data_IF_441053924976
#
_entry.id   IF_441053924976
#
_cell.length_a   1.000
_cell.length_b   1.000
_cell.length_c   1.000
_cell.angle_alpha   90.00
_cell.angle_beta   90.00
_cell.angle_gamma   90.00
#
_symmetry.space_group_name_H-M   'P 1'
#
loop_
_entity.id
_entity.type
_entity.pdbx_description
1 polymer ?
#
# COMPACT_ATOMS: atom_id res chain seq x y z
N UNK A 1 -5.47 18.72 -5.58
CA UNK A 1 -5.60 17.44 -5.18
C UNK A 1 -5.38 16.03 -5.87
N UNK A 2 -6.31 15.64 -6.76
CA UNK A 2 -6.30 14.10 -7.64
C UNK A 2 -4.95 14.30 -8.36
N UNK A 3 -4.56 15.39 -8.13
CA UNK A 3 -3.54 15.36 -9.74
C UNK A 3 -1.74 15.01 -8.46
N UNK A 4 -2.19 15.43 -7.45
CA UNK A 4 -1.16 14.54 -6.47
C UNK A 4 -1.14 13.18 -6.20
N UNK A 5 -2.22 12.93 -5.61
CA UNK A 5 -2.51 11.40 -5.62
C UNK A 5 -2.33 10.34 -6.96
N UNK A 6 -2.71 11.16 -8.22
CA UNK A 6 -2.05 10.48 -9.43
C UNK A 6 -0.88 10.38 -9.05
N UNK A 7 0.16 11.15 -8.98
CA UNK A 7 1.68 11.17 -9.26
C UNK A 7 1.85 10.44 -7.59
N UNK A 8 1.25 10.16 -6.89
CA UNK A 8 1.93 9.39 -5.45
C UNK A 8 1.68 7.59 -5.97
N UNK A 9 0.57 7.96 -6.54
CA UNK A 9 -0.28 6.31 -7.08
C UNK A 9 1.42 5.84 -8.38
N UNK A 10 1.85 7.02 -9.22
CA UNK A 10 2.54 6.52 -10.21
C UNK A 10 4.08 6.21 -9.86
N UNK A 11 4.07 7.17 -8.55
CA UNK A 11 4.98 6.83 -7.47
C UNK A 11 5.38 5.58 -6.75
N UNK A 12 4.30 5.11 -6.46
CA UNK A 12 3.97 3.32 -5.62
C UNK A 12 4.10 2.76 -6.53
N UNK A 13 3.43 2.71 -7.99
CA UNK A 13 3.57 1.51 -8.50
C UNK A 13 4.82 1.33 -9.42
N UNK A 14 5.76 2.32 -9.52
CA UNK A 14 7.27 2.66 -10.47
C UNK A 14 7.78 2.28 -9.49
N UNK A 15 8.23 3.05 -8.31
CA UNK A 15 8.70 1.71 -7.28
C UNK A 15 8.81 0.33 -6.78
N UNK A 16 7.60 -0.10 -7.21
CA UNK A 16 6.89 -1.71 -6.59
C UNK A 16 7.65 -2.36 -8.31
N UNK A 17 7.17 -1.90 -9.41
CA UNK A 17 7.95 -2.35 -10.81
C UNK A 17 9.37 -2.44 -10.49
N UNK A 18 9.98 -1.65 -9.91
CA UNK A 18 11.43 -1.84 -9.56
C UNK A 18 12.06 -2.87 -8.63
N UNK A 19 11.10 -3.21 -7.78
CA UNK A 19 11.48 -4.29 -6.41
C UNK A 19 11.74 -5.63 -7.12
N UNK A 20 10.15 -5.51 -7.69
CA UNK A 20 9.82 -7.13 -8.79
C UNK A 20 11.04 -7.43 -9.28
N UNK A 21 11.74 -5.96 -10.69
CA UNK A 21 12.32 -6.52 -11.52
C UNK A 21 14.07 -6.95 -10.95
N UNK A 22 14.11 -5.82 -9.94
CA UNK A 22 15.55 -6.02 -8.60
C UNK A 22 15.64 -7.48 -8.06
N UNK A 23 14.85 -8.03 -7.25
CA UNK A 23 14.78 -8.79 -5.92
C UNK A 23 13.96 -10.11 -6.46
N UNK A 24 14.41 -11.08 -6.29
CA UNK A 24 13.85 -12.42 -5.94
C UNK A 24 12.46 -12.33 -4.50
N UNK A 25 11.39 -13.25 -4.19
CA UNK A 25 10.54 -13.05 -3.47
C UNK A 25 11.26 -13.89 -2.50
N UNK A 26 11.07 -12.89 -1.05
CA UNK A 26 11.94 -13.00 0.03
C UNK A 26 13.34 -12.75 0.04
N UNK A 27 13.96 -12.19 -0.92
CA UNK A 27 15.22 -11.31 -0.66
C UNK A 27 15.25 -10.38 0.39
N UNK A 28 16.27 -10.38 0.57
CA UNK A 28 16.66 -8.99 1.49
C UNK A 28 17.62 -8.34 1.62
N UNK A 29 17.73 -7.43 1.57
CA UNK A 29 18.60 -6.10 1.44
C UNK A 29 19.35 -5.04 2.34
N UNK A 30 19.98 -5.65 3.80
CA UNK A 30 20.27 -4.66 4.50
C UNK A 30 20.42 -3.22 3.64
N UNK A 31 20.32 -2.30 4.24
CA UNK A 31 20.65 -0.89 4.02
C UNK A 31 21.51 0.24 4.78
N UNK A 32 20.82 0.07 6.31
CA UNK A 32 21.41 0.52 7.35
C UNK A 32 20.71 -0.34 8.44
N UNK A 33 21.50 -0.37 9.68
CA UNK A 33 21.22 -1.13 10.84
C UNK A 33 19.64 -1.03 11.24
N UNK A 34 18.73 -0.85 11.01
CA UNK A 34 17.38 -0.87 10.77
C UNK A 34 16.36 -0.87 10.25
N UNK A 35 16.81 -0.68 8.81
CA UNK A 35 16.64 -0.47 7.70
C UNK A 35 16.83 -1.68 6.38
N UNK A 36 16.04 -2.62 5.60
CA UNK A 36 15.94 -3.40 4.97
C UNK A 36 15.62 -3.32 3.61
N UNK A 37 16.13 -3.29 2.39
CA UNK A 37 14.91 -3.19 1.80
C UNK A 37 14.46 -5.24 0.61
N UNK A 38 13.31 -5.37 1.19
CA UNK A 38 12.41 -6.14 0.96
C UNK A 38 11.82 -6.72 0.13
N UNK A 39 11.59 -8.19 -0.33
CA UNK A 39 10.61 -8.10 -1.75
C UNK A 39 9.77 -9.24 -1.04
N UNK A 40 8.36 -8.66 -0.29
CA UNK A 40 7.37 -9.45 0.69
C UNK A 40 5.92 -9.29 -0.13
N UNK A 41 5.37 -10.29 -0.24
CA UNK A 41 3.83 -10.49 -0.79
C UNK A 41 2.92 -10.01 0.51
N UNK A 42 2.69 -8.94 0.48
CA UNK A 42 1.13 -9.39 1.70
C UNK A 42 -0.26 -9.89 0.86
N UNK A 43 -0.55 -10.82 1.44
CA UNK A 43 -2.38 -11.10 1.00
C UNK A 43 -3.13 -10.36 2.28
N UNK A 44 -2.80 -9.86 3.45
CA UNK A 44 -3.47 -9.31 4.47
C UNK A 44 -3.19 -10.23 5.79
N UNK A 45 -1.99 -10.66 6.20
CA UNK A 45 -1.19 -11.54 6.52
C UNK A 45 -1.71 -10.93 8.34
N UNK A 46 -1.53 -9.78 9.15
CA UNK A 46 -2.09 -9.55 9.85
C UNK A 46 -3.37 -9.42 10.17
N UNK A 47 -4.27 -10.05 9.33
CA UNK A 47 -5.84 -10.76 9.77
C UNK A 47 -6.30 -12.18 9.45
N UNK A 48 -4.49 -12.58 9.42
CA UNK A 48 -4.27 -14.17 8.93
C UNK A 48 -4.99 -15.49 10.07
N UNK A 49 -5.41 -14.51 11.57
CA UNK A 49 -6.13 -15.16 12.39
C UNK A 49 -7.50 -15.45 12.03
N UNK A 50 -7.74 -15.42 10.81
CA UNK A 50 -9.36 -15.63 9.94
C UNK A 50 -8.64 -17.28 9.13
N UNK A 51 -8.19 -17.72 8.95
CA UNK A 51 -7.30 -18.59 8.14
C UNK A 51 -8.63 -19.36 7.57
N UNK A 52 -9.53 -19.82 8.11
CA UNK A 52 -10.64 -20.95 7.57
C UNK A 52 -11.26 -21.15 6.30
N UNK A 53 -10.95 -19.86 5.75
CA UNK A 53 -10.98 -19.46 3.77
C UNK A 53 -9.29 -18.53 3.48
N UNK A 54 -8.94 -19.67 2.67
CA UNK A 54 -7.78 -18.58 1.84
C UNK A 54 -8.38 -17.82 1.21
N UNK A 55 -8.09 -16.17 0.90
CA UNK A 55 -8.64 -15.71 -0.53
C UNK A 55 -9.35 -14.78 -0.36
N UNK A 56 -10.01 -14.73 0.96
CA UNK A 56 -11.13 -13.62 0.95
C UNK A 56 -10.81 -12.48 1.49
N UNK A 57 -9.42 -12.37 1.83
CA UNK A 57 -8.74 -10.90 2.13
C UNK A 57 -9.00 -9.96 1.11
N UNK A 58 -8.37 -10.56 0.18
CA UNK A 58 -8.16 -9.63 -1.28
C UNK A 58 -8.83 -9.03 -1.91
N UNK A 59 -10.40 -9.63 -1.36
CA UNK A 59 -11.74 -8.79 -2.19
C UNK A 59 -12.07 -8.13 -1.18
N UNK A 60 -12.18 -8.57 0.30
CA UNK A 60 -12.38 -7.50 0.93
C UNK A 60 -11.53 -6.28 1.02
N UNK A 61 -10.11 -6.31 1.31
CA UNK A 61 -9.20 -5.27 1.37
C UNK A 61 -9.49 -4.33 -0.02
N UNK A 62 -9.76 -5.04 -1.43
CA UNK A 62 -10.26 -4.59 -2.77
C UNK A 62 -10.97 -3.80 -2.46
N UNK A 63 -12.10 -4.13 -1.90
CA UNK A 63 -13.95 -3.46 -1.80
C UNK A 63 -13.27 -2.63 -0.84
N UNK A 64 -12.97 -3.01 0.53
CA UNK A 64 -12.77 -1.51 1.40
C UNK A 64 -11.75 -0.54 1.13
N UNK A 65 -10.99 -0.57 0.02
CA UNK A 65 -9.57 0.30 -0.05
C UNK A 65 -10.61 1.73 -1.54
N UNK A 66 -11.23 0.36 -2.71
CA UNK A 66 -12.27 1.12 -3.18
C UNK A 66 -13.36 2.41 -2.40
N UNK A 67 -14.02 1.30 -1.56
CA UNK A 67 -15.03 2.38 -1.00
C UNK A 67 -14.43 3.76 -0.13
N UNK A 68 -13.20 3.16 0.27
CA UNK A 68 -12.44 4.44 1.31
C UNK A 68 -11.91 5.82 0.07
N UNK A 69 -11.79 4.97 -1.27
CA UNK A 69 -11.38 5.89 -2.01
C UNK A 69 -12.34 6.75 -2.86
N UNK A 70 -13.89 6.25 -2.78
CA UNK A 70 -14.97 6.97 -3.27
C UNK A 70 -14.99 8.25 -2.08
N UNK A 71 -15.63 7.80 -0.78
CA UNK A 71 -15.44 8.71 0.12
C UNK A 71 -14.28 9.63 0.49
N UNK A 72 -13.03 9.53 0.14
CA UNK A 72 -12.28 10.31 -0.05
C UNK A 72 -12.11 11.16 -0.84
N UNK A 73 -12.41 11.23 -2.15
CA UNK A 73 -12.72 11.92 -3.22
C UNK A 73 -14.37 12.66 -2.93
N UNK A 74 -15.34 11.98 -2.44
CA UNK A 74 -16.18 13.36 -2.01
C UNK A 74 -15.70 14.43 -0.89
N UNK A 75 -14.99 13.34 0.25
CA UNK A 75 -14.47 14.74 1.04
C UNK A 75 -13.72 15.79 0.64
N UNK A 76 -12.57 15.58 -0.21
CA UNK A 76 -12.14 16.14 -1.06
C UNK A 76 -12.98 17.21 -1.96
N UNK A 77 -13.78 16.95 -2.47
CA UNK A 77 -14.69 17.78 -2.97
C UNK A 77 -15.46 18.59 -2.15
N UNK A 78 -16.18 18.37 -0.66
CA UNK A 78 -16.35 19.05 0.08
C UNK A 78 -15.52 20.04 0.79
N UNK A 79 -14.67 19.29 1.15
CA UNK A 79 -13.72 20.28 2.36
C UNK A 79 -12.03 20.63 1.40
N UNK A 80 -11.78 20.45 0.64
CA UNK A 80 -10.32 20.84 -0.24
C UNK A 80 -10.56 21.84 -0.55
N UNK A 81 -10.84 23.27 0.51
CA UNK A 81 -10.19 23.97 0.30
C UNK A 81 -9.39 23.96 2.03
N UNK A 82 -9.73 23.33 2.76
CA UNK A 82 -9.30 23.01 4.17
C UNK A 82 -8.07 22.38 3.47
N UNK A 83 -6.87 22.81 3.61
CA UNK A 83 -5.70 23.04 2.66
C UNK A 83 -5.01 21.53 3.64
N UNK A 84 -4.86 21.57 4.55
CA UNK A 84 -3.68 20.77 5.14
C UNK A 84 -4.62 19.60 5.50
N UNK A 85 -6.04 19.15 6.10
CA UNK A 85 -7.23 18.65 5.78
C UNK A 85 -7.49 17.38 3.90
N UNK A 86 -6.70 18.66 2.87
CA UNK A 86 -7.01 18.21 1.63
C UNK A 86 -5.64 17.06 1.51
N UNK A 87 -4.55 17.64 2.25
CA UNK A 87 -3.59 17.31 1.47
C UNK A 87 -3.04 15.72 2.37
N UNK A 88 -3.63 15.46 3.91
CA UNK A 88 -3.83 14.52 4.45
C UNK A 88 -4.78 13.57 3.72
N UNK A 89 -5.58 13.62 3.18
CA UNK A 89 -6.74 12.91 2.36
C UNK A 89 -5.97 12.71 1.05
N UNK A 90 -5.17 13.74 0.63
CA UNK A 90 -4.77 13.07 -1.02
C UNK A 90 -3.47 11.53 -0.81
N UNK A 91 -2.39 11.87 0.58
CA UNK A 91 -1.54 11.19 0.51
C UNK A 91 -2.34 9.75 0.81
N UNK A 92 -3.27 9.90 1.75
CA UNK A 92 -4.50 8.37 2.01
C UNK A 92 -4.90 8.09 0.95
N UNK A 93 -6.00 8.50 0.25
CA UNK A 93 -6.07 8.12 -1.13
C UNK A 93 -5.01 7.47 -2.23
N UNK A 94 -3.82 7.94 -2.26
CA UNK A 94 -2.76 7.71 -3.03
C UNK A 94 -2.26 5.98 -2.84
N UNK A 95 -1.81 6.06 -1.66
CA UNK A 95 -1.48 4.89 -0.85
C UNK A 95 -2.83 4.03 -0.63
N UNK A 96 -3.96 4.39 -1.12
CA UNK A 96 -5.36 3.20 -0.76
C UNK A 96 -5.03 2.88 -2.02
N UNK A 97 -5.16 3.67 -3.54
CA UNK A 97 -5.23 3.26 -4.47
C UNK A 97 -4.46 2.71 -4.75
N UNK A 98 -3.02 2.60 -4.53
CA UNK A 98 -2.22 1.51 -4.97
C UNK A 98 -1.74 0.23 -4.59
N UNK A 99 -2.62 0.14 -3.40
CA UNK A 99 -2.54 -0.70 -2.86
C UNK A 99 -3.87 -1.77 -3.42
N UNK A 100 -4.37 -1.10 -4.01
CA UNK A 100 -6.08 -2.06 -4.98
C UNK A 100 -5.61 -2.40 -6.10
N UNK A 101 -4.50 -1.36 -6.73
CA UNK A 101 -4.35 -1.87 -7.83
C UNK A 101 -3.33 -2.94 -7.93
N UNK A 102 -2.55 -3.17 -6.70
CA UNK A 102 -1.96 -4.50 -6.65
C UNK A 102 -2.45 -5.45 -6.03
N UNK A 103 -3.79 -5.38 -5.52
CA UNK A 103 -5.00 -6.62 -4.98
C UNK A 103 -5.58 -7.32 -6.55
N UNK A 104 -5.61 -6.04 -7.59
CA UNK A 104 -6.32 -6.22 -8.51
C UNK A 104 -5.67 -6.81 -9.59
N UNK A 105 -4.67 -6.56 -9.79
CA UNK A 105 -3.30 -7.47 -10.81
C UNK A 105 -2.83 -8.36 -10.08
N UNK A 106 -2.05 -8.67 -8.98
CA UNK A 106 -1.39 -9.71 -8.76
C UNK A 106 -1.86 -10.17 -7.46
N UNK A 107 -3.36 -9.66 -6.84
CA UNK A 107 -3.58 -10.11 -6.03
C UNK A 107 -3.24 -10.15 -4.27
N UNK A 108 -2.32 -9.46 -4.27
CA UNK A 108 -1.41 -9.19 -3.06
C UNK A 108 -0.84 -7.92 -3.05
N UNK A 109 -0.31 -7.25 -2.44
CA UNK A 109 0.75 -5.93 -2.02
C UNK A 109 2.21 -6.35 -2.16
N UNK A 110 2.78 -5.83 -2.60
CA UNK A 110 4.18 -5.75 -2.77
C UNK A 110 4.86 -4.65 -2.12
N UNK A 111 5.05 -5.19 -0.71
CA UNK A 111 6.23 -4.71 0.11
C UNK A 111 7.52 -4.78 0.58
N UNK A 112 8.16 -3.31 0.48
CA UNK A 112 9.58 -3.42 0.11
C UNK A 112 10.03 -2.67 1.11
N UNK A 113 9.89 -1.95 2.06
CA UNK A 113 10.25 -1.41 2.98
C UNK A 113 10.28 -2.31 4.44
N UNK A 114 11.23 -2.97 4.91
CA UNK A 114 11.45 -3.07 6.22
C UNK A 114 11.92 -2.72 7.48
N UNK A 115 11.36 -2.08 8.36
CA UNK A 115 12.09 -1.37 9.85
C UNK A 115 12.74 -2.35 10.62
N UNK A 116 13.10 -2.59 11.09
CA UNK A 116 13.64 -3.58 12.49
C UNK A 116 14.57 -2.97 13.82
N UNK A 117 13.98 -2.91 14.69
CA UNK A 117 14.78 -2.53 15.55
C UNK A 117 14.50 -3.55 16.95
N UNK A 118 15.71 -3.64 17.84
CA UNK A 118 15.88 -5.00 18.77
C UNK A 118 15.56 -6.25 18.38
N UNK A 119 15.47 -7.06 17.29
CA UNK A 119 15.21 -8.22 16.84
C UNK A 119 13.53 -8.63 16.48
N UNK A 120 13.14 -7.16 16.55
CA UNK A 120 11.69 -6.98 16.29
C UNK A 120 11.53 -6.06 14.71
N UNK A 121 10.67 -6.91 13.91
CA UNK A 121 10.56 -6.48 12.47
C UNK A 121 9.37 -5.83 12.58
N UNK A 122 8.81 -4.78 11.22
CA UNK A 122 8.15 -4.25 11.24
C UNK A 122 7.82 -3.95 9.03
#
# INVERSE_FOLDING_TARGET
>A
WLLIAGLIILADQFTKILVIGAFQLGEVRPVTSFFDLVRAHNYGAAFSFLHGASGWQRWFFLCLGLAAAVFIVWMLRRHGHQQLFAWALTLILGGALGNVIDRAIHGYVVDFIQVHAGGWYF
#
